data_IF_012688057715
#
_entry.id   IF_012688057715
#
_cell.length_a   1.000
_cell.length_b   1.000
_cell.length_c   1.000
_cell.angle_alpha   90.00
_cell.angle_beta   90.00
_cell.angle_gamma   90.00
#
_symmetry.space_group_name_H-M   'P 1'
#
loop_
_entity.id
_entity.type
_entity.pdbx_description
1 polymer ?
#
# COMPACT_ATOMS: atom_id res chain seq x y z
N UNK A 1 11.71 1.93 7.97
CA UNK A 1 11.98 1.92 9.06
C UNK A 1 13.48 2.53 9.62
N UNK A 2 14.39 1.93 9.21
CA UNK A 2 15.75 2.90 9.65
C UNK A 2 15.71 4.56 9.00
N UNK A 3 16.45 5.18 9.98
CA UNK A 3 16.64 6.55 10.07
C UNK A 3 17.91 7.09 9.68
N UNK A 4 18.86 5.87 9.54
CA UNK A 4 19.80 6.29 8.58
C UNK A 4 20.97 5.00 8.79
N UNK A 5 22.10 5.53 8.29
CA UNK A 5 23.18 4.49 7.87
C UNK A 5 23.38 3.31 9.61
N UNK A 6 23.55 3.95 10.87
CA UNK A 6 23.92 3.63 11.71
C UNK A 6 22.83 2.35 12.47
N UNK A 7 21.37 3.42 12.33
CA UNK A 7 20.11 2.64 12.41
C UNK A 7 20.34 0.89 11.93
N UNK A 8 20.52 1.24 10.46
CA UNK A 8 19.95 0.25 9.37
C UNK A 8 21.50 -0.34 9.91
N UNK A 9 22.59 -0.65 10.45
CA UNK A 9 23.49 -1.44 10.78
C UNK A 9 23.34 -2.01 11.93
N UNK A 10 22.72 -1.05 12.74
CA UNK A 10 21.85 -2.14 14.31
C UNK A 10 21.12 -3.12 13.78
N UNK A 11 19.92 -2.80 13.27
CA UNK A 11 18.85 -3.05 12.68
C UNK A 11 19.38 -4.87 11.99
N UNK A 12 20.40 -4.53 11.37
CA UNK A 12 20.78 -5.90 10.44
C UNK A 12 21.84 -6.58 11.17
N UNK A 13 22.45 -5.91 12.36
CA UNK A 13 23.28 -7.03 13.51
C UNK A 13 21.84 -7.51 14.41
N UNK A 14 21.05 -6.99 14.95
CA UNK A 14 19.85 -8.00 15.38
C UNK A 14 19.09 -9.19 14.10
N UNK A 15 19.30 -9.45 13.05
CA UNK A 15 18.45 -10.57 12.51
C UNK A 15 19.04 -11.78 13.09
N UNK A 16 18.75 -13.02 13.04
CA UNK A 16 18.60 -14.03 13.47
C UNK A 16 19.17 -14.81 12.31
N UNK A 17 20.63 -15.57 12.50
CA UNK A 17 20.48 -16.26 10.93
C UNK A 17 20.44 -17.65 11.09
N UNK A 18 20.29 -18.02 12.35
CA UNK A 18 19.47 -20.03 13.00
C UNK A 18 19.81 -20.06 14.41
N UNK A 19 19.87 -21.31 14.91
CA UNK A 19 20.52 -21.63 16.15
C UNK A 19 21.47 -22.52 16.07
N UNK A 20 22.59 -21.90 16.90
CA UNK A 20 23.62 -23.21 17.35
C UNK A 20 23.98 -24.26 17.68
N UNK A 21 24.78 -25.06 17.85
CA UNK A 21 24.49 -26.39 17.91
C UNK A 21 23.69 -26.65 19.90
N UNK A 22 23.60 -25.39 20.41
CA UNK A 22 22.91 -25.63 21.47
C UNK A 22 21.47 -25.10 21.78
N UNK A 23 20.67 -24.35 20.30
CA UNK A 23 20.12 -24.08 20.40
C UNK A 23 19.77 -22.98 20.66
N UNK A 24 20.24 -22.11 20.60
CA UNK A 24 20.69 -20.43 21.30
C UNK A 24 20.54 -19.55 19.84
N UNK A 25 19.86 -18.65 19.62
CA UNK A 25 19.93 -17.88 18.49
C UNK A 25 21.20 -17.20 17.81
N UNK A 26 21.58 -17.56 16.66
CA UNK A 26 22.49 -16.75 16.02
C UNK A 26 22.32 -15.71 15.63
N UNK A 27 22.81 -14.26 15.94
CA UNK A 27 22.78 -13.20 15.12
C UNK A 27 23.68 -12.86 14.01
N UNK A 28 23.64 -11.70 12.84
CA UNK A 28 24.29 -10.99 11.90
C UNK A 28 25.64 -10.48 12.36
N UNK A 29 25.28 -9.61 13.72
CA UNK A 29 26.20 -9.01 14.80
C UNK A 29 27.16 -9.96 15.29
N UNK A 30 27.21 -11.44 15.55
CA UNK A 30 28.15 -12.66 15.75
C UNK A 30 29.40 -12.66 14.51
N UNK A 31 28.78 -12.73 13.73
CA UNK A 31 29.56 -12.57 12.32
C UNK A 31 30.41 -11.34 11.60
N UNK A 32 30.02 -10.38 12.15
CA UNK A 32 30.98 -8.82 12.15
C UNK A 32 30.25 -8.67 10.36
N UNK A 33 29.51 -9.31 9.86
CA UNK A 33 29.16 -8.83 8.52
C UNK A 33 28.01 -7.77 8.26
N UNK A 34 27.83 -7.00 9.64
CA UNK A 34 26.68 -5.60 9.15
C UNK A 34 26.83 -5.31 8.90
N UNK A 35 28.24 -4.29 8.90
CA UNK A 35 29.06 -3.31 8.02
C UNK A 35 28.77 -3.07 7.15
N UNK A 36 29.32 -4.72 6.09
CA UNK A 36 28.74 -4.87 4.43
C UNK A 36 27.86 -4.75 4.29
N UNK A 37 26.80 -5.56 4.78
CA UNK A 37 25.51 -5.32 4.61
C UNK A 37 24.71 -3.42 4.10
N UNK A 38 25.15 -2.94 5.52
CA UNK A 38 25.02 -1.65 5.05
C UNK A 38 25.27 -0.61 4.34
N UNK A 39 27.17 -1.23 4.23
CA UNK A 39 27.57 -0.40 2.63
C UNK A 39 26.82 -1.09 1.55
N UNK A 40 26.15 -1.71 1.09
CA UNK A 40 25.39 -2.61 0.21
C UNK A 40 24.18 -1.49 0.11
N UNK A 41 23.54 -1.06 1.22
CA UNK A 41 22.33 0.08 1.06
C UNK A 41 22.72 1.28 0.97
N UNK A 42 23.68 1.81 0.96
CA UNK A 42 23.76 3.01 1.73
C UNK A 42 23.20 4.16 0.47
N UNK A 43 23.11 3.94 -0.96
CA UNK A 43 22.38 4.19 -1.65
C UNK A 43 20.71 4.15 -1.56
N UNK A 44 20.02 2.67 -1.44
CA UNK A 44 19.02 2.21 -1.13
C UNK A 44 18.29 3.09 0.12
N UNK A 45 18.49 3.44 1.03
CA UNK A 45 18.15 4.02 1.73
C UNK A 45 17.51 5.61 1.67
N UNK A 46 18.50 6.09 0.54
CA UNK A 46 17.82 7.44 0.16
C UNK A 46 16.74 7.78 -0.76
N UNK A 47 15.72 8.21 -0.33
CA UNK A 47 14.17 8.37 -1.28
C UNK A 47 14.94 8.96 -2.87
N UNK A 48 13.98 8.40 -3.80
CA UNK A 48 14.26 9.25 -4.92
C UNK A 48 13.19 9.88 -5.41
N UNK A 49 13.15 10.91 -5.34
CA UNK A 49 12.56 12.08 -6.29
C UNK A 49 12.87 12.48 -7.75
N UNK A 50 11.43 12.02 -7.88
CA UNK A 50 11.08 12.11 -9.28
C UNK A 50 10.07 12.89 -10.09
N UNK A 51 10.02 13.54 -11.16
CA UNK A 51 9.31 14.21 -11.52
C UNK A 51 8.14 13.43 -12.59
N UNK A 52 6.38 13.27 -12.21
CA UNK A 52 5.34 12.63 -13.23
C UNK A 52 5.81 13.56 -14.35
N UNK A 53 5.05 12.81 -15.25
CA UNK A 53 4.51 13.34 -16.70
C UNK A 53 3.43 14.36 -16.87
N UNK A 54 2.61 14.58 -15.48
CA UNK A 54 2.16 15.64 -15.40
C UNK A 54 2.62 16.95 -14.27
N UNK A 55 3.70 16.83 -14.51
CA UNK A 55 4.83 17.46 -13.60
C UNK A 55 4.62 17.77 -11.94
N UNK A 56 3.97 16.88 -11.59
CA UNK A 56 4.19 16.42 -10.04
C UNK A 56 5.44 16.09 -9.75
N UNK A 57 5.46 16.37 -8.45
CA UNK A 57 7.15 15.61 -7.94
C UNK A 57 6.18 14.14 -7.23
N UNK A 58 7.19 12.90 -7.31
CA UNK A 58 7.11 11.92 -6.86
C UNK A 58 7.63 11.51 -6.19
N UNK A 59 7.96 10.92 -5.00
CA UNK A 59 8.92 10.46 -4.47
C UNK A 59 8.51 8.51 -3.96
N UNK A 60 9.32 8.16 -4.94
CA UNK A 60 9.64 6.70 -4.99
C UNK A 60 10.81 5.86 -4.06
N UNK A 61 10.30 5.28 -2.81
CA UNK A 61 11.34 4.45 -2.24
C UNK A 61 10.86 3.15 -1.50
N UNK A 62 12.09 2.34 -1.10
CA UNK A 62 11.56 0.87 -0.93
C UNK A 62 10.47 0.42 -2.14
N UNK A 63 10.36 -1.18 -1.92
CA UNK A 63 9.87 -2.00 -2.94
C UNK A 63 9.19 -2.94 -1.90
N UNK A 64 8.54 -2.67 -0.66
CA UNK A 64 8.00 -3.81 -0.58
C UNK A 64 6.82 -4.52 -1.30
N UNK A 65 6.56 -5.72 -1.39
CA UNK A 65 5.41 -6.28 -1.84
C UNK A 65 4.00 -6.65 -0.50
N UNK A 66 2.95 -6.29 -0.78
CA UNK A 66 2.45 -6.03 0.18
C UNK A 66 1.71 -7.70 1.11
N UNK A 67 2.25 -8.88 -0.01
CA UNK A 67 2.34 -10.26 -0.02
C UNK A 67 3.34 -10.85 1.06
N UNK A 68 4.65 -9.97 1.34
CA UNK A 68 5.50 -10.03 2.32
C UNK A 68 5.64 -9.20 3.38
N UNK A 69 5.59 -8.04 3.02
CA UNK A 69 5.51 -6.73 3.75
C UNK A 69 3.99 -5.90 4.12
N UNK A 70 4.80 -4.87 4.11
CA UNK A 70 3.65 -4.06 4.55
C UNK A 70 2.78 -3.20 3.08
N UNK A 71 3.79 -3.58 2.16
CA UNK A 71 3.25 -3.33 0.89
C UNK A 71 2.59 -1.88 -0.06
N UNK A 72 3.72 -0.99 0.83
CA UNK A 72 3.65 0.73 0.44
C UNK A 72 5.09 1.38 0.86
N UNK A 73 4.91 2.52 0.36
CA UNK A 73 5.85 3.49 0.57
C UNK A 73 6.76 3.35 1.74
N UNK A 74 7.84 4.12 1.82
CA UNK A 74 8.54 3.79 3.41
C UNK A 74 7.67 5.02 3.48
N UNK A 75 7.89 4.74 5.33
CA UNK A 75 7.90 5.85 6.36
C UNK A 75 8.85 6.98 6.10
N UNK A 76 10.11 6.95 5.22
CA UNK A 76 11.17 7.99 5.34
C UNK A 76 10.45 8.79 3.93
N UNK A 77 10.17 8.47 2.80
CA UNK A 77 9.75 8.82 1.91
C UNK A 77 8.55 9.67 2.24
N UNK A 78 7.57 9.04 2.72
CA UNK A 78 5.77 9.54 3.40
C UNK A 78 6.17 10.79 4.23
N UNK A 79 7.22 10.78 5.27
CA UNK A 79 7.34 11.81 6.59
C UNK A 79 7.75 13.24 5.65
N UNK A 80 9.21 12.93 4.57
CA UNK A 80 9.96 13.28 3.41
C UNK A 80 8.57 14.47 2.48
N UNK A 81 7.70 13.65 1.98
CA UNK A 81 6.56 14.35 1.54
C UNK A 81 5.85 14.84 2.20
N UNK A 82 5.47 14.74 3.62
CA UNK A 82 5.13 15.98 4.30
C UNK A 82 5.74 16.80 4.73
N UNK A 83 6.88 17.28 4.61
CA UNK A 83 7.28 18.32 4.77
C UNK A 83 7.46 18.98 3.66
N UNK A 84 7.65 18.65 2.64
CA UNK A 84 7.71 19.12 1.23
C UNK A 84 6.58 19.39 0.49
N UNK A 85 5.25 19.29 0.78
CA UNK A 85 4.23 19.50 0.42
C UNK A 85 3.15 19.54 0.97
N UNK A 86 2.18 20.32 0.68
CA UNK A 86 1.02 21.23 1.69
C UNK A 86 -0.36 19.27 1.43
N UNK A 87 -0.19 18.65 0.53
CA UNK A 87 -0.96 17.63 0.23
C UNK A 87 0.19 16.56 -0.15
N UNK A 88 0.08 15.12 0.62
CA UNK A 88 0.41 14.15 0.45
C UNK A 88 -0.26 12.48 -0.12
N UNK A 89 -0.18 12.39 -1.19
CA UNK A 89 -1.37 11.27 -1.73
C UNK A 89 0.06 9.89 -1.36
N UNK A 90 -0.42 9.12 -0.63
CA UNK A 90 -0.08 7.78 -0.65
C UNK A 90 -0.64 6.01 -1.40
N UNK A 91 0.19 5.52 -1.92
CA UNK A 91 -1.15 3.97 -2.08
C UNK A 91 -0.71 3.17 -0.19
N UNK A 92 -1.67 2.56 -0.61
CA UNK A 92 -1.94 1.17 0.16
C UNK A 92 -1.83 -0.18 -1.01
N UNK A 93 -0.82 -1.02 -1.00
CA UNK A 93 -1.12 -2.09 -1.95
C UNK A 93 -1.97 -2.65 -1.97
N UNK A 94 -2.06 -3.80 -3.33
CA UNK A 94 -3.52 -4.92 -3.62
C UNK A 94 -4.57 -3.79 -2.87
N UNK A 95 -5.61 -5.00 -2.98
CA UNK A 95 -6.89 -4.41 -2.51
C UNK A 95 -7.30 -4.07 -0.86
N UNK A 96 -7.94 -3.29 -0.37
CA UNK A 96 -8.48 -2.60 1.13
C UNK A 96 -8.33 -3.67 1.94
N UNK A 97 -8.68 -5.18 1.66
CA UNK A 97 -8.46 -5.49 2.46
C UNK A 97 -7.33 -6.32 3.09
N UNK A 98 -5.97 -6.10 2.30
CA UNK A 98 -4.90 -6.44 2.67
C UNK A 98 -4.29 -5.29 2.85
N UNK A 99 -4.03 -4.48 1.88
CA UNK A 99 -2.86 -3.06 1.52
C UNK A 99 -3.36 -1.72 3.13
N UNK A 100 -4.57 -1.45 2.96
CA UNK A 100 -5.03 -0.59 3.28
C UNK A 100 -5.20 -0.77 5.02
N UNK A 101 -5.61 -2.18 5.53
CA UNK A 101 -5.42 -2.49 6.78
C UNK A 101 -3.59 -2.88 7.52
N UNK A 102 -2.77 -3.11 6.47
CA UNK A 102 -1.10 -2.80 6.50
C UNK A 102 -1.01 -1.81 6.91
N UNK A 103 -1.35 -0.91 6.05
CA UNK A 103 -0.92 0.70 6.11
C UNK A 103 -1.97 1.15 7.31
N UNK A 104 -2.61 0.99 7.65
CA UNK A 104 -3.15 1.54 8.76
C UNK A 104 -2.61 0.67 10.45
N UNK A 105 -2.76 -0.63 10.36
CA UNK A 105 -2.17 -1.14 11.22
C UNK A 105 -0.64 -1.15 11.29
N UNK A 106 0.19 -1.35 10.49
CA UNK A 106 1.70 -1.38 10.19
C UNK A 106 2.42 -0.20 10.02
N UNK A 107 1.90 0.56 9.52
CA UNK A 107 2.72 1.96 8.56
C UNK A 107 2.86 3.22 9.44
N UNK A 108 1.53 2.98 9.65
CA UNK A 108 0.57 4.53 10.34
C UNK A 108 1.74 4.21 11.70
N UNK A 109 1.47 3.06 12.61
CA UNK A 109 2.08 2.91 13.79
C UNK A 109 3.23 2.96 14.42
N UNK A 110 4.20 2.55 13.01
CA UNK A 110 5.67 2.49 13.02
C UNK A 110 6.00 3.89 12.75
N UNK A 111 5.18 4.62 11.98
CA UNK A 111 5.68 5.90 11.64
C UNK A 111 4.64 6.98 12.21
N UNK A 112 3.87 6.98 13.00
CA UNK A 112 3.43 8.12 14.04
C UNK A 112 2.63 8.92 12.96
N UNK A 113 1.74 8.06 12.19
CA UNK A 113 1.28 9.11 10.72
C UNK A 113 0.13 8.60 10.91
N UNK A 114 -1.29 9.22 10.51
CA UNK A 114 -2.17 8.86 9.62
C UNK A 114 -3.15 9.85 8.95
N UNK A 115 -3.42 8.77 8.10
CA UNK A 115 -4.48 9.57 6.82
C UNK A 115 -5.65 10.67 7.58
N UNK A 116 -5.77 11.67 6.33
CA UNK A 116 -6.82 12.49 6.75
C UNK A 116 -7.69 12.15 6.07
N UNK A 117 -8.09 11.23 4.75
CA UNK A 117 -8.60 10.55 4.06
C UNK A 117 -8.46 9.61 3.42
N UNK A 118 -9.34 8.49 3.08
CA UNK A 118 -8.79 7.45 2.24
C UNK A 118 -9.53 7.77 0.97
N UNK A 119 -9.21 6.90 -0.17
CA UNK A 119 -9.97 7.11 -1.68
C UNK A 119 -9.80 5.79 -1.77
N UNK A 120 -10.60 5.15 -1.88
CA UNK A 120 -10.87 3.75 -2.28
C UNK A 120 -11.33 3.45 -3.88
N UNK A 121 -10.53 3.10 -4.80
CA UNK A 121 -10.67 3.12 -5.97
C UNK A 121 -11.30 1.84 -6.47
N UNK A 122 -12.22 2.38 -7.24
CA UNK A 122 -13.23 0.83 -7.87
C UNK A 122 -13.38 0.90 -8.93
N UNK A 123 -13.39 -0.45 -9.45
CA UNK A 123 -13.91 -0.54 -11.34
C UNK A 123 -14.69 -1.30 -11.23
N UNK A 124 -15.92 -0.74 -12.50
CA UNK A 124 -16.66 -1.49 -12.73
C UNK A 124 -16.82 -3.06 -12.93
N UNK A 125 -15.49 -3.28 -13.73
CA UNK A 125 -14.68 -4.51 -14.24
C UNK A 125 -14.77 -5.64 -12.92
N UNK A 126 -14.36 -4.90 -11.72
CA UNK A 126 -14.17 -5.88 -10.41
C UNK A 126 -15.47 -5.98 -9.73
N UNK A 127 -16.00 -4.92 -9.81
CA UNK A 127 -17.70 -5.08 -9.33
C UNK A 127 -18.20 -6.57 -9.90
N UNK A 128 -18.37 -6.09 -11.72
CA UNK A 128 -18.78 -6.80 -12.33
C UNK A 128 -18.26 -8.51 -11.75
N UNK A 129 -17.13 -8.84 -11.86
CA UNK A 129 -16.61 -9.76 -11.61
C UNK A 129 -17.19 -10.58 -9.93
N UNK A 130 -17.07 -9.77 -9.07
CA UNK A 130 -17.53 -9.71 -7.53
C UNK A 130 -19.37 -10.47 -8.25
N UNK A 131 -19.83 -9.68 -8.87
CA UNK A 131 -21.01 -10.34 -9.35
C UNK A 131 -21.54 -11.67 -9.64
N UNK A 132 -20.25 -12.15 -10.10
CA UNK A 132 -20.40 -13.58 -10.95
C UNK A 132 -20.18 -13.31 -12.11
N UNK A 133 -19.92 -12.21 -12.84
CA UNK A 133 -19.31 -12.31 -14.28
C UNK A 133 -17.78 -13.14 -14.59
N UNK A 134 -17.75 -13.32 -15.57
CA UNK A 134 -16.90 -14.50 -15.73
C UNK A 134 -15.72 -13.40 -16.87
N UNK A 135 -14.74 -13.44 -16.51
CA UNK A 135 -13.07 -12.97 -16.92
C UNK A 135 -13.57 -12.50 -18.30
N UNK A 136 -14.22 -13.02 -19.36
CA UNK A 136 -14.00 -13.11 -20.75
C UNK A 136 -15.35 -11.85 -21.04
N UNK A 137 -16.59 -12.01 -20.21
CA UNK A 137 -17.98 -10.95 -20.17
C UNK A 137 -17.49 -9.71 -19.29
N UNK A 138 -16.92 -9.35 -18.95
CA UNK A 138 -16.16 -8.40 -18.12
C UNK A 138 -16.40 -6.86 -19.33
N UNK A 139 -15.89 -7.07 -20.13
CA UNK A 139 -16.92 -5.96 -21.03
C UNK A 139 -17.88 -5.68 -21.77
N UNK A 140 -19.06 -6.79 -21.31
CA UNK A 140 -20.84 -6.69 -21.44
C UNK A 140 -21.52 -5.80 -20.32
N UNK A 141 -22.45 -4.68 -20.65
CA UNK A 141 -23.32 -4.61 -19.89
C UNK A 141 -23.99 -5.27 -18.82
N UNK A 142 -23.46 -5.12 -17.51
CA UNK A 142 -24.47 -5.93 -16.90
C UNK A 142 -24.70 -5.06 -15.56
N UNK A 143 -25.46 -4.20 -14.92
CA UNK A 143 -26.00 -3.68 -14.43
C UNK A 143 -26.40 -4.60 -12.97
N UNK A 144 -26.92 -5.18 -13.43
CA UNK A 144 -27.39 -6.39 -12.11
C UNK A 144 -25.97 -6.92 -11.36
N UNK A 145 -25.18 -7.28 -12.31
CA UNK A 145 -23.99 -8.21 -11.43
C UNK A 145 -23.16 -6.61 -10.70
N UNK A 146 -22.97 -5.40 -11.23
CA UNK A 146 -22.59 -4.26 -10.40
C UNK A 146 -22.90 -4.18 -9.23
N UNK A 147 -24.56 -4.37 -9.19
CA UNK A 147 -25.40 -4.08 -7.76
C UNK A 147 -25.39 -5.44 -6.50
N UNK A 148 -24.76 -6.16 -7.69
CA UNK A 148 -24.56 -7.89 -6.79
C UNK A 148 -23.56 -7.61 -6.25
N UNK A 149 -22.19 -6.96 -7.06
CA UNK A 149 -21.01 -7.00 -6.24
C UNK A 149 -20.41 -5.73 -5.49
N UNK A 150 -21.49 -5.31 -5.62
CA UNK A 150 -21.08 -3.61 -4.67
C UNK A 150 -21.24 -4.40 -2.54
N UNK A 151 -21.31 -5.50 -2.95
CA UNK A 151 -21.38 -5.93 -1.09
C UNK A 151 -19.97 -5.62 -0.80
N UNK A 152 -18.99 -5.84 -2.19
CA UNK A 152 -17.38 -6.38 -1.52
C UNK A 152 -17.45 -4.34 -1.47
N UNK A 153 -17.14 -4.07 -2.12
CA UNK A 153 -16.86 -2.07 -2.01
C UNK A 153 -17.18 -2.02 -1.11
N UNK A 154 -19.06 -2.07 -0.62
CA UNK A 154 -19.51 -1.67 0.90
C UNK A 154 -18.51 -2.08 1.80
N UNK A 155 -18.10 -3.48 1.78
CA UNK A 155 -17.03 -4.19 2.92
C UNK A 155 -15.85 -3.10 3.05
N UNK A 156 -15.30 -3.14 2.28
CA UNK A 156 -14.21 -1.80 1.95
C UNK A 156 -14.29 -0.51 2.62
N UNK A 157 -15.53 -0.09 2.05
CA UNK A 157 -16.38 1.50 2.74
C UNK A 157 -16.20 0.99 3.94
N UNK A 158 -16.79 0.08 4.61
CA UNK A 158 -16.81 -0.19 6.45
C UNK A 158 -15.50 -0.42 7.04
N UNK A 159 -15.21 -1.29 6.45
CA UNK A 159 -13.37 -1.45 7.42
C UNK A 159 -12.64 -0.15 7.68
N UNK A 160 -12.52 0.74 6.33
CA UNK A 160 -11.88 2.12 6.32
C UNK A 160 -12.75 3.00 7.35
N UNK A 161 -13.99 3.06 7.58
CA UNK A 161 -14.81 3.68 8.85
C UNK A 161 -14.49 3.14 10.32
N UNK A 162 -14.02 2.06 10.00
CA UNK A 162 -13.71 1.30 11.74
C UNK A 162 -12.77 1.77 11.80
N UNK A 163 -11.35 2.27 11.22
CA UNK A 163 -10.64 2.98 11.60
C UNK A 163 -10.75 4.73 12.17
N UNK A 164 -11.78 5.03 11.43
CA UNK A 164 -11.85 6.12 11.72
C UNK A 164 -11.92 7.29 10.52
N UNK A 165 -11.63 6.83 9.70
CA UNK A 165 -10.88 8.03 8.44
C UNK A 165 -11.65 8.33 7.71
N UNK A 166 -12.21 9.25 7.11
CA UNK A 166 -12.95 9.68 5.87
C UNK A 166 -12.48 9.10 4.58
N UNK A 167 -13.59 8.62 4.34
CA UNK A 167 -13.69 7.70 2.95
C UNK A 167 -14.22 8.27 1.87
N UNK A 168 -13.49 8.10 1.00
CA UNK A 168 -14.08 8.45 -0.59
C UNK A 168 -13.88 7.26 -1.50
N UNK A 169 -14.78 6.96 -2.55
CA UNK A 169 -14.54 6.62 -3.56
C UNK A 169 -14.44 6.99 -5.22
N UNK A 170 -13.49 6.49 -5.51
CA UNK A 170 -13.12 6.80 -7.07
C UNK A 170 -13.82 6.03 -7.78
N UNK A 171 -14.08 6.19 -8.78
CA UNK A 171 -14.53 5.25 -9.81
C UNK A 171 -13.74 5.27 -11.11
N UNK A 172 -12.89 4.35 -11.39
CA UNK A 172 -11.87 4.41 -12.07
C UNK A 172 -12.39 3.46 -13.66
N UNK A 173 -12.94 4.70 -14.53
CA UNK A 173 -13.85 4.63 -15.75
C UNK A 173 -13.07 4.08 -16.74
N UNK A 174 -13.23 2.53 -17.41
CA UNK A 174 -12.05 2.06 -18.84
C UNK A 174 -13.47 2.29 -20.14
N UNK A 175 -12.85 2.47 -20.90
CA UNK A 175 -13.51 2.20 -21.79
C UNK A 175 -14.60 1.20 -22.23
N UNK A 176 -14.79 0.57 -22.16
CA UNK A 176 -15.70 -0.68 -22.23
C UNK A 176 -16.97 -0.35 -20.99
N UNK A 177 -16.79 1.24 -19.90
CA UNK A 177 -17.97 0.92 -19.17
C UNK A 177 -19.08 1.84 -19.50
N UNK A 178 -20.01 1.42 -19.43
CA UNK A 178 -21.71 2.03 -19.44
C UNK A 178 -21.71 3.12 -18.69
N UNK A 179 -22.66 4.07 -19.27
CA UNK A 179 -23.31 5.42 -18.32
C UNK A 179 -24.11 4.40 -17.68
N UNK A 180 -24.85 3.23 -17.45
CA UNK A 180 -25.86 2.54 -16.94
C UNK A 180 -25.15 1.89 -15.63
N UNK A 181 -24.21 1.28 -15.81
CA UNK A 181 -23.22 1.21 -14.83
C UNK A 181 -22.71 1.77 -13.66
N UNK A 182 -22.57 3.29 -14.36
CA UNK A 182 -21.76 4.27 -13.65
C UNK A 182 -22.68 4.88 -13.06
N UNK A 183 -24.16 5.10 -13.81
CA UNK A 183 -25.35 5.38 -12.52
C UNK A 183 -25.49 4.80 -11.44
N UNK A 184 -25.67 3.23 -11.62
CA UNK A 184 -26.15 2.29 -10.93
C UNK A 184 -25.06 2.40 -9.56
N UNK A 185 -23.68 2.44 -9.72
CA UNK A 185 -22.94 2.65 -8.58
C UNK A 185 -22.65 3.86 -7.93
N UNK A 186 -22.95 4.99 -8.66
CA UNK A 186 -23.27 6.25 -8.21
C UNK A 186 -24.43 6.38 -7.10
N UNK A 187 -25.83 5.41 -7.83
CA UNK A 187 -26.89 5.45 -7.06
C UNK A 187 -26.76 4.45 -4.78
N UNK A 188 -25.56 3.47 -5.46
CA UNK A 188 -25.48 2.68 -4.47
C UNK A 188 -24.56 3.56 -3.45
#
# INVERSE_FOLDING_TARGET
LAKDLEDLKARFGRIVIGPNLKGEPVYVHQLGCEGAMALLMKDAIKPNLVQTLEHTPAIVHGGPFANIAHGCNSVVATKLGMKLGDIVVTEAGFGADLGAEKFLDIKCRYGDIFPNAVVIVATLRALKMHGGVSKQELNTENVEAVTKGFSNLRKAIENMRFFGVPVMVAINKFVTDTDAEIAELTRL
#
